data_IF_196669020496
#
_entry.id   IF_196669020496
#
_cell.length_a   1.000
_cell.length_b   1.000
_cell.length_c   1.000
_cell.angle_alpha   90.00
_cell.angle_beta   90.00
_cell.angle_gamma   90.00
#
_symmetry.space_group_name_H-M   'P 1'
#
loop_
_entity.id
_entity.type
_entity.pdbx_description
1 polymer ?
#
# COMPACT_ATOMS: atom_id res chain seq x y z
N UNK A 1 -7.46 29.50 20.55
CA UNK A 1 -7.76 28.22 21.20
C UNK A 1 -8.65 27.87 19.99
N UNK A 2 -7.38 26.28 20.01
CA UNK A 2 -7.99 25.16 18.72
C UNK A 2 -9.29 24.16 19.25
N UNK A 3 -10.46 24.75 18.84
CA UNK A 3 -11.16 23.49 19.46
C UNK A 3 -10.72 22.40 19.45
N UNK A 4 -10.83 21.40 20.21
CA UNK A 4 -10.82 20.11 20.43
C UNK A 4 -11.86 19.46 19.49
N UNK A 5 -11.43 18.79 18.56
CA UNK A 5 -12.41 18.26 17.64
C UNK A 5 -12.21 16.86 18.12
N UNK A 6 -13.84 16.47 18.27
CA UNK A 6 -13.61 15.13 19.13
C UNK A 6 -14.14 13.92 17.80
N UNK A 7 -13.45 12.61 18.77
CA UNK A 7 -14.09 11.54 16.90
C UNK A 7 -14.95 11.81 16.26
N UNK A 8 -16.28 11.76 16.60
CA UNK A 8 -17.07 11.90 15.98
C UNK A 8 -17.10 13.28 15.20
N UNK A 9 -16.26 14.04 15.61
CA UNK A 9 -16.31 15.41 14.93
C UNK A 9 -15.27 15.16 13.60
N UNK A 10 -14.11 14.26 13.79
CA UNK A 10 -13.17 14.05 12.78
C UNK A 10 -13.67 13.20 11.90
N UNK A 11 -14.04 12.40 12.32
CA UNK A 11 -14.53 11.01 11.29
C UNK A 11 -16.07 11.78 10.67
N UNK A 12 -16.52 12.92 10.30
CA UNK A 12 -17.56 13.49 10.40
C UNK A 12 -16.46 14.66 9.11
N UNK A 13 -15.99 14.77 9.40
CA UNK A 13 -15.03 16.14 8.77
C UNK A 13 -14.33 14.69 7.71
N UNK A 14 -13.64 13.95 7.73
CA UNK A 14 -13.42 12.49 7.03
C UNK A 14 -14.59 12.07 5.99
N UNK A 15 -15.77 11.94 6.03
CA UNK A 15 -17.03 11.33 5.15
C UNK A 15 -16.79 12.25 4.20
N UNK A 16 -17.05 14.21 4.54
CA UNK A 16 -17.44 14.63 3.97
C UNK A 16 -15.92 14.99 2.63
N UNK A 17 -14.61 14.70 3.31
CA UNK A 17 -13.41 14.79 2.48
C UNK A 17 -13.24 13.86 1.70
N UNK A 18 -12.82 12.65 1.74
CA UNK A 18 -12.92 11.58 1.38
C UNK A 18 -12.90 11.53 0.06
N UNK A 19 -14.68 11.58 -0.40
CA UNK A 19 -15.39 11.02 -1.35
C UNK A 19 -14.70 12.08 -2.46
N UNK A 20 -14.43 13.38 -2.65
CA UNK A 20 -13.80 14.63 -3.20
C UNK A 20 -12.41 14.70 -3.07
N UNK A 21 -11.69 13.94 -2.51
CA UNK A 21 -10.11 13.75 -2.38
C UNK A 21 -9.38 13.51 -3.47
N UNK A 22 -8.84 14.42 -3.66
CA UNK A 22 -7.91 14.88 -5.10
C UNK A 22 -6.13 14.63 -5.29
N UNK A 23 -6.47 14.42 -3.61
CA UNK A 23 -4.84 14.42 -3.40
C UNK A 23 -4.51 12.66 -3.18
N UNK A 24 -3.46 11.96 -4.04
CA UNK A 24 -4.17 10.48 -3.44
C UNK A 24 -3.42 10.15 -1.88
N UNK A 25 -2.24 11.10 -1.77
CA UNK A 25 -2.12 10.24 -0.54
C UNK A 25 -2.61 10.41 1.10
N UNK A 26 -3.34 11.56 0.96
CA UNK A 26 -4.32 12.10 1.87
C UNK A 26 -5.17 10.69 2.53
N UNK A 27 -6.10 10.06 1.45
CA UNK A 27 -7.16 9.24 2.19
C UNK A 27 -6.36 8.30 2.69
N UNK A 28 -5.49 7.26 2.13
CA UNK A 28 -5.12 6.46 2.88
C UNK A 28 -4.47 6.98 4.41
N UNK A 29 -3.80 8.41 4.61
CA UNK A 29 -3.70 8.50 5.75
C UNK A 29 -4.53 8.99 6.51
N UNK A 30 -5.56 9.36 6.37
CA UNK A 30 -6.77 9.74 7.22
C UNK A 30 -7.57 8.53 7.40
N UNK A 31 -7.67 7.66 7.02
CA UNK A 31 -8.15 6.11 7.43
C UNK A 31 -7.51 5.42 8.37
N UNK A 32 -6.43 5.43 7.79
CA UNK A 32 -5.10 5.01 8.96
C UNK A 32 -5.20 5.61 9.72
N UNK A 33 -5.14 6.75 10.15
CA UNK A 33 -5.44 7.63 11.36
C UNK A 33 -6.70 7.44 12.20
N UNK A 34 -7.81 7.39 11.21
CA UNK A 34 -9.21 7.02 12.25
C UNK A 34 -9.15 5.86 12.44
N UNK A 35 -8.49 4.63 11.81
CA UNK A 35 -8.85 3.09 12.67
C UNK A 35 -7.26 3.03 13.85
N UNK A 36 -6.44 3.64 14.04
CA UNK A 36 -5.38 3.56 14.71
C UNK A 36 -6.29 4.13 16.14
N UNK A 37 -7.11 5.65 16.25
CA UNK A 37 -7.72 6.22 17.10
C UNK A 37 -9.17 5.24 17.62
N UNK A 38 -9.50 4.14 17.03
CA UNK A 38 -10.50 3.52 16.91
C UNK A 38 -12.18 4.32 16.93
N UNK A 39 -12.13 4.52 15.50
CA UNK A 39 -13.34 5.40 14.65
C UNK A 39 -14.18 4.28 14.62
N UNK A 40 -15.39 4.01 14.99
CA UNK A 40 -16.63 2.84 14.88
C UNK A 40 -17.42 4.15 13.76
N UNK A 41 -17.64 3.10 12.46
CA UNK A 41 -18.33 3.65 11.19
C UNK A 41 -18.27 3.62 9.97
N UNK A 42 -18.59 4.35 9.01
CA UNK A 42 -18.34 3.93 7.88
C UNK A 42 -17.75 5.38 6.98
N UNK A 43 -17.05 5.26 5.78
CA UNK A 43 -16.56 6.47 5.22
C UNK A 43 -16.34 5.69 3.99
N UNK A 44 -16.38 6.87 2.65
CA UNK A 44 -16.49 6.47 1.47
C UNK A 44 -15.20 6.69 0.67
N UNK A 45 -14.50 6.33 0.07
CA UNK A 45 -13.28 6.45 -1.27
C UNK A 45 -13.25 5.71 -2.17
N UNK A 46 -13.26 6.27 -3.50
CA UNK A 46 -13.01 5.86 -4.49
C UNK A 46 -14.81 5.19 -4.95
N UNK A 47 -15.60 5.88 -4.29
CA UNK A 47 -17.19 5.36 -4.46
C UNK A 47 -17.22 4.64 -3.55
N UNK A 48 -16.54 3.22 -2.97
CA UNK A 48 -16.72 1.85 -2.19
C UNK A 48 -16.64 3.03 -0.45
N UNK A 49 -17.97 2.29 -0.01
CA UNK A 49 -18.29 2.43 1.18
C UNK A 49 -16.70 1.40 2.04
N UNK A 50 -16.44 1.82 3.09
CA UNK A 50 -15.07 0.92 3.98
C UNK A 50 -16.43 1.03 5.38
N UNK A 51 -16.18 0.06 5.73
CA UNK A 51 -16.24 -0.20 7.42
C UNK A 51 -14.97 0.00 8.31
N UNK A 52 -14.86 1.06 8.94
CA UNK A 52 -13.25 1.30 9.84
C UNK A 52 -13.17 -0.37 11.04
N UNK A 53 -14.31 -0.85 11.42
CA UNK A 53 -14.01 -1.21 12.12
C UNK A 53 -13.50 -2.89 11.49
N UNK A 54 -13.72 -3.09 10.61
CA UNK A 54 -13.36 -4.50 9.69
C UNK A 54 -11.93 -3.86 9.05
N UNK A 55 -11.26 -3.14 9.52
CA UNK A 55 -10.24 -2.65 8.66
C UNK A 55 -8.71 -3.23 9.93
N UNK A 56 -7.54 -3.79 9.30
CA UNK A 56 -6.13 -3.99 10.54
C UNK A 56 -5.58 -2.24 9.78
N UNK A 57 -4.84 -2.24 10.65
CA UNK A 57 -3.90 -1.08 10.43
C UNK A 57 -2.99 -1.42 9.38
N UNK A 58 -2.26 -0.86 8.73
CA UNK A 58 -2.09 -1.08 7.24
C UNK A 58 -0.80 -2.01 7.50
N UNK A 59 -0.29 -1.76 8.46
CA UNK A 59 1.36 -2.52 8.80
C UNK A 59 0.91 -3.67 9.31
N UNK A 60 -0.32 -4.04 10.28
CA UNK A 60 -1.11 -5.19 10.79
C UNK A 60 -2.14 -6.31 9.63
N UNK A 61 -1.75 -5.65 8.07
CA UNK A 61 -2.18 -6.15 7.05
C UNK A 61 -1.97 -7.52 7.36
N UNK A 62 -2.64 -9.20 7.22
CA UNK A 62 -2.06 -10.04 6.60
C UNK A 62 -1.35 -10.36 5.95
N UNK A 63 -1.85 -9.85 4.53
CA UNK A 63 -1.13 -9.67 3.00
C UNK A 63 0.47 -9.31 3.32
N UNK A 64 0.27 -8.39 3.72
CA UNK A 64 1.69 -7.82 4.05
C UNK A 64 2.67 -7.88 4.63
N UNK A 65 2.40 -8.98 6.26
CA UNK A 65 2.77 -9.44 6.56
C UNK A 65 3.36 -10.59 6.42
N UNK A 66 2.68 -11.31 5.54
CA UNK A 66 2.62 -12.79 4.12
C UNK A 66 3.95 -12.20 3.32
N UNK A 67 3.36 -11.38 2.62
CA UNK A 67 4.84 -11.04 2.17
C UNK A 67 6.00 -10.83 2.22
N UNK A 68 5.75 -9.98 3.09
CA UNK A 68 7.75 -9.66 4.26
C UNK A 68 8.32 -11.33 4.10
N UNK A 69 7.23 -11.67 4.86
CA UNK A 69 7.58 -13.18 5.22
C UNK A 69 8.20 -14.05 3.64
N UNK A 70 7.89 -14.10 2.91
CA UNK A 70 8.35 -14.58 2.21
C UNK A 70 9.25 -14.03 1.39
N UNK A 71 9.62 -12.92 0.65
CA UNK A 71 10.75 -11.38 0.56
C UNK A 71 11.75 -11.97 1.39
N UNK A 72 11.76 -12.31 2.72
CA UNK A 72 12.85 -12.23 4.07
C UNK A 72 13.55 -14.21 3.72
N UNK A 73 12.36 -14.41 3.69
CA UNK A 73 12.67 -16.04 3.39
C UNK A 73 13.55 -16.00 2.09
N UNK A 74 13.15 -15.97 0.77
CA UNK A 74 13.08 -16.29 -0.16
C UNK A 74 14.61 -14.97 -1.09
N UNK A 75 14.69 -13.67 -0.18
CA UNK A 75 15.89 -13.34 -0.02
C UNK A 75 16.99 -13.45 0.92
N UNK A 76 16.84 -14.03 1.61
CA UNK A 76 17.92 -14.44 2.75
C UNK A 76 19.06 -14.54 2.30
N UNK A 77 19.66 -14.74 1.09
CA UNK A 77 21.34 -14.92 0.80
C UNK A 77 21.33 -13.83 -0.12
N UNK A 78 20.66 -12.78 -0.41
CA UNK A 78 20.90 -11.63 -0.90
C UNK A 78 20.28 -10.21 -0.43
N UNK A 79 20.90 -9.94 1.61
CA UNK A 79 20.62 -9.27 2.18
C UNK A 79 20.31 -8.21 1.31
N UNK A 80 21.03 -7.86 0.52
CA UNK A 80 21.05 -6.07 -0.27
C UNK A 80 19.05 -5.77 -0.42
N UNK A 81 19.14 -6.89 -1.41
CA UNK A 81 17.92 -7.22 -1.55
C UNK A 81 16.87 -6.66 -0.85
N UNK A 82 16.75 -7.19 0.28
CA UNK A 82 15.64 -7.18 1.26
C UNK A 82 15.81 -5.51 1.67
N UNK A 83 17.22 -5.30 2.00
CA UNK A 83 16.93 -3.39 2.26
C UNK A 83 16.35 -3.07 1.31
N UNK A 84 16.11 -3.31 -0.38
CA UNK A 84 15.60 -2.16 -1.19
C UNK A 84 14.24 -2.75 -1.11
N UNK A 85 13.81 -3.59 -1.43
CA UNK A 85 12.73 -4.33 -1.81
C UNK A 85 11.39 -3.86 -0.20
N UNK A 86 12.15 -4.27 0.70
CA UNK A 86 11.15 -4.29 1.93
C UNK A 86 10.20 -2.88 2.44
N UNK A 87 11.14 -1.23 1.96
CA UNK A 87 10.52 -0.57 1.84
C UNK A 87 10.16 0.17 0.77
N UNK A 88 9.73 -0.51 -0.18
CA UNK A 88 9.25 -0.38 -1.55
C UNK A 88 7.98 -0.66 -0.93
N UNK A 89 7.87 -2.05 -0.58
CA UNK A 89 6.12 -2.81 -0.25
C UNK A 89 5.50 -1.73 0.32
N UNK A 90 6.25 -1.45 1.88
CA UNK A 90 5.54 -0.83 2.67
C UNK A 90 4.99 0.59 2.24
N UNK A 91 5.56 1.14 1.24
CA UNK A 91 5.40 2.63 0.76
C UNK A 91 4.73 2.30 -0.20
N UNK A 92 4.54 1.24 -1.03
CA UNK A 92 3.53 0.91 -2.22
C UNK A 92 1.82 0.22 -0.95
N UNK A 93 2.07 -0.49 -0.09
CA UNK A 93 0.65 -0.44 0.61
C UNK A 93 0.42 0.44 1.55
N UNK A 94 1.00 1.39 2.04
CA UNK A 94 0.87 2.30 2.61
C UNK A 94 -0.31 3.45 1.64
N UNK A 95 0.25 3.28 0.73
CA UNK A 95 -0.47 4.16 -0.62
C UNK A 95 -1.77 3.52 -1.32
N UNK A 96 -1.97 2.11 -1.14
CA UNK A 96 -3.16 1.63 -1.81
C UNK A 96 -4.25 1.44 -0.49
N UNK A 97 -3.75 1.51 0.86
CA UNK A 97 -4.88 1.34 1.80
C UNK A 97 -6.08 2.62 1.69
N UNK A 98 -7.44 1.71 1.93
CA UNK A 98 -7.99 0.45 2.42
C UNK A 98 -7.66 -0.64 1.41
N UNK A 99 -7.44 -0.60 0.25
CA UNK A 99 -7.27 -1.22 -0.87
C UNK A 99 -6.49 -2.24 -1.48
N UNK A 100 -6.09 -3.07 0.05
CA UNK A 100 -4.63 -4.14 -0.05
C UNK A 100 -5.18 -5.41 -1.29
N UNK A 101 -4.36 -5.90 -1.85
CA UNK A 101 -4.12 -7.22 -2.34
C UNK A 101 -5.07 -8.34 -1.07
N UNK A 102 -5.42 -9.51 -2.04
CA UNK A 102 -6.28 -10.75 -1.00
C UNK A 102 -4.55 -10.80 -0.38
N UNK A 103 -5.08 -11.76 0.57
CA UNK A 103 -3.84 -12.66 0.86
C UNK A 103 -3.36 -13.58 0.28
N UNK A 104 -4.43 -14.39 -0.71
CA UNK A 104 -4.31 -15.55 -1.51
C UNK A 104 -3.07 -14.70 -3.01
N UNK A 105 -2.97 -13.43 -3.20
CA UNK A 105 -1.84 -12.76 -3.98
C UNK A 105 -0.53 -12.66 -3.07
N UNK A 106 -0.37 -13.35 -2.22
CA UNK A 106 0.79 -12.19 -1.65
C UNK A 106 2.17 -13.42 -2.09
N UNK A 107 2.01 -14.60 -2.96
CA UNK A 107 3.35 -15.02 -3.15
C UNK A 107 3.41 -14.00 -4.57
N UNK A 108 2.08 -14.08 -5.26
CA UNK A 108 2.58 -13.57 -6.85
C UNK A 108 3.21 -12.05 -6.74
N UNK A 109 2.69 -11.11 -5.33
CA UNK A 109 3.03 -10.17 -5.29
C UNK A 109 4.68 -9.84 -4.71
N UNK A 110 5.29 -10.64 -4.01
CA UNK A 110 6.06 -10.79 -3.41
C UNK A 110 7.48 -11.42 -4.69
N UNK A 111 7.14 -12.26 -5.30
CA UNK A 111 7.80 -12.67 -6.42
C UNK A 111 7.77 -11.44 -7.12
N UNK A 112 7.09 -10.79 -7.44
CA UNK A 112 7.08 -9.89 -8.50
C UNK A 112 7.96 -8.49 -7.89
N UNK A 113 7.90 -8.44 -6.88
CA UNK A 113 9.04 -7.46 -6.22
C UNK A 113 10.58 -8.30 -6.69
N UNK A 114 10.60 -9.22 -6.11
CA UNK A 114 12.08 -10.17 -6.26
C UNK A 114 12.83 -9.96 -7.72
N UNK A 115 11.62 -10.81 -8.53
CA UNK A 115 12.35 -10.71 -9.89
C UNK A 115 13.01 -9.53 -10.68
N UNK A 116 11.84 -8.01 -10.39
CA UNK A 116 12.24 -6.64 -10.60
C UNK A 116 13.36 -6.64 -10.09
N UNK A 117 13.65 -6.59 -8.62
CA UNK A 117 15.18 -6.33 -8.19
C UNK A 117 16.23 -7.15 -8.63
N UNK A 118 16.42 -8.60 -9.13
CA UNK A 118 17.18 -9.64 -9.61
C UNK A 118 17.07 -9.18 -11.00
N UNK A 119 16.34 -8.68 -11.51
CA UNK A 119 16.80 -8.40 -13.29
C UNK A 119 17.68 -6.88 -13.66
N UNK A 120 17.36 -6.23 -12.24
CA UNK A 120 17.81 -5.03 -12.17
C UNK A 120 19.47 -4.92 -11.43
N UNK A 121 19.70 -6.38 -10.90
CA UNK A 121 20.67 -6.67 -10.90
C UNK A 121 22.01 -7.78 -11.85
N UNK A 122 20.60 -7.71 -13.06
CA UNK A 122 21.20 -8.67 -13.84
C UNK A 122 21.30 -10.08 -14.19
N UNK A 123 20.02 -10.62 -13.44
CA UNK A 123 19.78 -11.93 -13.20
C UNK A 123 18.69 -12.12 -14.37
N UNK A 124 18.77 -13.28 -15.42
CA UNK A 124 18.17 -13.34 -16.25
C UNK A 124 16.42 -13.77 -16.52
N UNK A 125 15.35 -13.15 -16.57
CA UNK A 125 13.97 -13.03 -16.23
C UNK A 125 13.60 -13.41 -17.35
N UNK A 126 12.60 -14.75 -17.56
CA UNK A 126 12.20 -15.16 -18.79
C UNK A 126 10.38 -14.26 -18.77
N UNK A 127 10.25 -13.50 -20.63
CA UNK A 127 9.30 -13.22 -21.11
C UNK A 127 7.84 -13.97 -20.36
N UNK A 128 7.96 -15.31 -20.09
CA UNK A 128 6.46 -15.41 -19.68
C UNK A 128 5.79 -14.91 -18.20
N UNK A 129 7.29 -15.06 -17.34
CA UNK A 129 7.59 -14.51 -16.05
C UNK A 129 6.76 -13.03 -15.80
N UNK A 130 7.58 -12.10 -17.12
CA UNK A 130 6.86 -10.71 -17.04
C UNK A 130 5.95 -10.96 -17.33
N UNK A 131 5.22 -11.52 -18.19
CA UNK A 131 3.58 -11.58 -18.66
C UNK A 131 2.88 -11.87 -17.30
N UNK A 132 3.43 -13.04 -17.03
CA UNK A 132 2.85 -13.77 -15.74
C UNK A 132 2.20 -12.44 -14.23
N UNK A 133 3.13 -11.86 -14.40
CA UNK A 133 3.15 -10.40 -13.32
C UNK A 133 2.91 -9.10 -13.35
N UNK A 134 2.38 -9.36 -15.16
CA UNK A 134 2.14 -8.02 -15.90
C UNK A 134 1.04 -6.89 -15.19
N UNK A 135 -0.15 -7.49 -14.45
CA UNK A 135 -0.76 -6.54 -13.71
C UNK A 135 -0.24 -6.05 -12.43
N UNK A 136 0.59 -6.49 -11.65
CA UNK A 136 1.15 -6.19 -10.39
C UNK A 136 2.60 -4.99 -10.90
N UNK A 137 3.01 -5.56 -11.99
CA UNK A 137 4.04 -4.59 -12.50
C UNK A 137 3.34 -2.94 -12.81
N UNK A 138 2.43 -3.30 -13.60
CA UNK A 138 1.36 -2.08 -14.01
C UNK A 138 1.29 -1.65 -12.86
N UNK A 139 0.73 -1.77 -11.61
CA UNK A 139 0.12 -1.17 -10.61
C UNK A 139 1.37 -0.94 -9.72
N UNK A 140 2.74 -1.53 -9.18
CA UNK A 140 3.77 -0.68 -8.54
C UNK A 140 4.47 0.69 -9.73
N UNK A 141 4.32 0.56 -10.90
CA UNK A 141 4.89 1.63 -11.67
C UNK A 141 3.97 2.76 -11.64
N UNK A 142 2.26 2.51 -11.73
CA UNK A 142 1.36 3.80 -11.44
C UNK A 142 1.88 4.54 -10.09
N UNK A 143 2.00 3.85 -9.20
CA UNK A 143 2.61 3.99 -7.73
C UNK A 143 3.34 4.75 -7.74
N UNK A 144 4.19 4.71 -8.34
CA UNK A 144 6.02 5.19 -8.85
C UNK A 144 5.96 6.09 -9.27
N UNK A 145 4.63 6.33 -10.29
CA UNK A 145 4.69 7.81 -11.34
C UNK A 145 4.09 8.71 -10.43
N UNK A 146 3.41 8.32 -9.66
CA UNK A 146 2.51 9.37 -8.21
C UNK A 146 3.68 9.63 -7.61
N UNK A 147 4.48 9.36 -6.85
CA UNK A 147 5.31 9.42 -6.32
C UNK A 147 6.77 10.58 -7.05
N UNK A 148 7.20 9.99 -7.82
CA UNK A 148 7.89 11.05 -8.87
C UNK A 148 7.07 12.30 -9.58
N UNK A 149 5.97 12.78 -9.60
CA UNK A 149 5.03 13.86 -10.14
C UNK A 149 5.55 14.72 -9.13
N UNK A 150 5.28 14.30 -7.76
CA UNK A 150 5.47 15.69 -6.88
C UNK A 150 6.91 15.55 -6.27
N UNK A 151 7.84 15.16 -6.50
CA UNK A 151 8.98 15.00 -6.39
C UNK A 151 9.87 15.97 -7.25
N UNK A 152 9.24 15.86 -8.16
CA UNK A 152 9.24 17.09 -9.22
C UNK A 152 8.52 18.46 -9.16
N UNK A 153 8.01 18.92 -8.64
CA UNK A 153 6.78 19.99 -8.14
C UNK A 153 7.73 20.86 -7.07
N UNK A 154 8.74 20.36 -6.57
CA UNK A 154 9.50 20.70 -5.42
C UNK A 154 10.49 21.87 -5.59
#
# INVERSE_FOLDING_TARGET
MVKEITLDGFLSMCQVYLPEAQNPFIPPKLIEELVQIGAVGEVVVNHKTINLEDLPLPEEAKVLQKILAIVDEKVQDYPQLNTLIVPEIKAHFAFMYPFLPDVEQAMDWAESYILEYKAMFGEEVSDEKWEYYRNIQEKKQEIRQIYQEIGTRS
#
